data_IF_417334695887
#
_entry.id   IF_417334695887
#
_cell.length_a   1.000
_cell.length_b   1.000
_cell.length_c   1.000
_cell.angle_alpha   90.00
_cell.angle_beta   90.00
_cell.angle_gamma   90.00
#
_symmetry.space_group_name_H-M   'P 1'
#
loop_
_entity.id
_entity.type
_entity.pdbx_description
1 polymer ?
#
# COMPACT_ATOMS: atom_id res chain seq x y z
N UNK A 1 32.75 14.54 -14.54
CA UNK A 1 31.80 15.83 -14.50
C UNK A 1 32.96 16.82 -14.92
N UNK A 2 32.60 17.63 -15.86
CA UNK A 2 33.34 18.82 -16.07
C UNK A 2 32.86 19.83 -15.46
N UNK A 3 33.86 20.30 -14.55
CA UNK A 3 33.90 21.34 -13.38
C UNK A 3 33.24 22.62 -14.43
N UNK A 4 32.56 23.32 -14.66
CA UNK A 4 31.99 24.81 -14.80
C UNK A 4 32.47 25.67 -13.96
N UNK A 5 33.94 25.76 -13.63
CA UNK A 5 34.31 27.24 -13.52
C UNK A 5 34.23 28.15 -14.02
N UNK A 6 34.80 29.64 -13.10
CA UNK A 6 35.03 30.90 -14.07
C UNK A 6 36.06 30.57 -14.56
N UNK A 7 35.57 31.27 -16.02
CA UNK A 7 36.87 31.45 -17.02
C UNK A 7 37.76 32.54 -16.63
N UNK A 8 38.98 32.36 -16.83
CA UNK A 8 39.86 33.25 -17.14
C UNK A 8 40.04 34.31 -17.63
N UNK A 9 40.38 35.68 -17.37
CA UNK A 9 39.97 36.87 -18.37
C UNK A 9 40.82 36.67 -19.66
N UNK A 10 41.35 36.08 -20.24
CA UNK A 10 42.08 35.96 -21.68
C UNK A 10 40.96 35.21 -21.95
N UNK A 11 40.20 34.02 -21.17
CA UNK A 11 39.69 33.27 -22.01
C UNK A 11 38.23 33.66 -22.25
N UNK A 12 37.69 34.75 -21.21
CA UNK A 12 36.56 35.62 -21.29
C UNK A 12 36.69 36.56 -22.37
N UNK A 13 37.70 37.29 -22.66
CA UNK A 13 37.85 38.39 -23.62
C UNK A 13 37.93 37.48 -25.03
N UNK A 14 38.66 36.29 -25.10
CA UNK A 14 38.02 35.67 -26.10
C UNK A 14 37.25 35.21 -26.66
N UNK A 15 36.39 34.44 -25.48
CA UNK A 15 34.99 34.95 -25.58
C UNK A 15 33.39 35.62 -26.06
N UNK A 16 33.92 36.86 -25.62
CA UNK A 16 33.56 38.06 -25.86
C UNK A 16 34.03 38.62 -27.16
N UNK A 17 34.87 38.43 -27.94
CA UNK A 17 35.77 38.35 -29.51
C UNK A 17 34.79 37.45 -30.16
N UNK A 18 34.53 36.27 -30.49
CA UNK A 18 34.01 35.29 -30.91
C UNK A 18 32.43 35.08 -30.85
N UNK A 19 31.49 35.74 -29.83
CA UNK A 19 30.40 36.59 -29.40
C UNK A 19 29.84 37.67 -30.71
N UNK A 20 30.92 37.93 -30.13
CA UNK A 20 31.00 39.81 -31.40
C UNK A 20 30.11 39.35 -32.67
N UNK A 21 28.93 39.66 -33.24
CA UNK A 21 28.93 38.91 -34.40
C UNK A 21 29.33 40.18 -35.47
N UNK A 22 29.63 39.07 -36.66
CA UNK A 22 30.12 40.20 -37.38
C UNK A 22 28.82 40.85 -38.39
N UNK A 23 27.32 40.91 -38.14
CA UNK A 23 26.39 41.83 -38.00
C UNK A 23 26.57 43.24 -37.33
N UNK A 24 27.07 42.59 -36.36
CA UNK A 24 26.66 44.01 -35.05
C UNK A 24 28.38 44.59 -35.13
N UNK A 25 29.32 44.27 -35.70
CA UNK A 25 30.85 44.79 -35.56
C UNK A 25 31.15 45.89 -36.90
N UNK A 26 30.70 45.21 -38.61
CA UNK A 26 30.66 45.58 -40.03
C UNK A 26 30.01 46.90 -39.57
N UNK A 27 28.87 47.91 -38.74
CA UNK A 27 28.26 48.74 -39.01
C UNK A 27 29.37 49.68 -39.00
N UNK A 28 29.93 49.61 -37.03
CA UNK A 28 30.62 50.05 -36.31
C UNK A 28 32.27 50.36 -37.17
N UNK A 29 33.11 49.46 -37.64
CA UNK A 29 34.00 49.18 -38.60
C UNK A 29 33.34 50.43 -39.81
N UNK A 30 32.53 50.28 -40.62
CA UNK A 30 32.35 51.11 -41.50
C UNK A 30 31.76 52.73 -41.74
N UNK A 31 31.53 53.31 -40.09
CA UNK A 31 31.28 54.44 -39.82
C UNK A 31 32.95 54.79 -39.52
N UNK A 32 33.47 54.21 -38.27
CA UNK A 32 35.09 54.27 -38.38
C UNK A 32 35.69 54.43 -39.67
N UNK A 33 35.77 53.87 -40.49
CA UNK A 33 36.67 54.37 -41.85
C UNK A 33 35.96 55.07 -42.66
N UNK A 34 34.55 55.74 -42.43
CA UNK A 34 34.05 56.68 -43.42
C UNK A 34 33.98 57.88 -43.04
N UNK A 35 34.46 58.23 -41.17
CA UNK A 35 34.52 59.44 -40.83
C UNK A 35 36.29 59.52 -40.24
N UNK A 36 36.92 58.98 -40.10
CA UNK A 36 38.46 58.89 -39.52
C UNK A 36 39.04 58.18 -40.64
N UNK A 37 38.93 57.51 -41.43
CA UNK A 37 40.15 57.23 -42.67
C UNK A 37 40.60 58.72 -43.29
N UNK A 38 41.77 58.36 -43.62
CA UNK A 38 42.23 60.14 -44.02
C UNK A 38 42.35 60.61 -45.47
N UNK A 39 41.87 59.72 -46.24
CA UNK A 39 40.78 59.85 -47.51
C UNK A 39 39.15 60.18 -47.27
N UNK A 40 38.80 60.30 -46.53
CA UNK A 40 37.52 60.66 -45.96
C UNK A 40 37.06 62.22 -46.55
N UNK A 41 36.19 62.71 -46.95
CA UNK A 41 35.39 63.88 -47.39
C UNK A 41 34.97 64.97 -46.61
N UNK A 42 35.34 63.72 -45.15
CA UNK A 42 35.30 64.72 -43.67
C UNK A 42 36.39 65.73 -43.32
N UNK A 43 37.42 65.08 -43.87
CA UNK A 43 38.69 65.08 -43.48
C UNK A 43 39.41 66.20 -44.45
N UNK A 44 39.49 65.82 -45.62
CA UNK A 44 40.34 66.40 -46.87
C UNK A 44 39.73 67.73 -47.38
N UNK A 45 38.47 67.58 -47.01
CA UNK A 45 37.91 69.13 -47.19
C UNK A 45 37.92 70.18 -46.33
N UNK A 46 38.31 69.46 -45.17
CA UNK A 46 38.75 70.28 -43.78
C UNK A 46 40.10 70.70 -44.28
N UNK A 47 40.39 70.59 -44.96
CA UNK A 47 41.96 70.65 -45.24
C UNK A 47 42.79 71.61 -46.15
N UNK A 48 41.17 71.97 -47.49
CA UNK A 48 41.23 73.09 -48.66
C UNK A 48 41.02 74.11 -47.72
N UNK A 49 42.10 75.36 -48.22
CA UNK A 49 41.96 76.55 -47.77
C UNK A 49 40.93 77.42 -48.79
N UNK A 50 40.31 78.52 -48.09
CA UNK A 50 39.40 78.92 -49.13
C UNK A 50 39.86 80.04 -49.64
N UNK A 51 40.64 79.60 -51.27
CA UNK A 51 40.99 80.20 -52.27
C UNK A 51 39.96 81.26 -52.95
N UNK A 52 40.42 82.78 -53.16
CA UNK A 52 39.19 83.61 -53.95
C UNK A 52 39.63 82.91 -55.20
N UNK A 53 37.91 83.47 -55.76
CA UNK A 53 37.88 82.85 -57.09
C UNK A 53 39.19 83.33 -58.03
N UNK A 54 39.81 82.63 -58.84
CA UNK A 54 40.44 83.41 -60.14
C UNK A 54 39.50 84.20 -61.07
N UNK A 55 39.95 85.52 -61.56
CA UNK A 55 39.67 86.15 -62.35
C UNK A 55 39.63 85.51 -64.03
N UNK A 56 38.12 85.57 -64.22
CA UNK A 56 37.46 84.37 -65.40
C UNK A 56 37.85 85.06 -66.44
N UNK A 57 38.90 84.90 -67.34
CA UNK A 57 38.80 85.54 -68.75
C UNK A 57 38.35 84.51 -70.21
N UNK A 58 38.45 83.32 -70.11
CA UNK A 58 38.29 82.16 -70.37
C UNK A 58 36.79 81.05 -69.41
N UNK A 59 36.00 81.56 -70.74
CA UNK A 59 34.81 80.77 -70.20
C UNK A 59 34.77 79.20 -70.42
N UNK A 60 35.69 78.59 -70.93
CA UNK A 60 35.84 77.01 -70.58
C UNK A 60 36.67 76.50 -69.22
N UNK A 61 37.24 77.80 -68.37
CA UNK A 61 38.01 77.71 -66.83
C UNK A 61 36.69 77.73 -65.87
N UNK A 62 35.80 78.96 -66.42
CA UNK A 62 34.51 78.81 -65.37
C UNK A 62 33.78 77.60 -65.32
N UNK A 63 33.76 76.76 -66.44
CA UNK A 63 32.75 75.49 -66.87
C UNK A 63 33.34 74.49 -66.17
N UNK A 64 34.78 74.25 -66.15
CA UNK A 64 35.38 73.05 -65.41
C UNK A 64 35.37 73.07 -63.83
N UNK A 65 35.42 74.89 -63.37
CA UNK A 65 35.25 74.79 -61.88
C UNK A 65 33.88 74.44 -61.01
N UNK A 66 32.79 75.10 -62.16
CA UNK A 66 31.35 74.41 -61.71
C UNK A 66 31.24 72.90 -61.59
N UNK A 67 31.81 72.49 -62.74
CA UNK A 67 31.53 70.94 -63.07
C UNK A 67 31.93 70.25 -61.62
N UNK A 68 33.59 70.66 -61.27
CA UNK A 68 34.00 70.20 -59.91
C UNK A 68 33.34 70.62 -59.17
N UNK A 69 32.87 71.90 -58.71
CA UNK A 69 32.20 71.88 -57.65
C UNK A 69 30.64 70.91 -57.85
N UNK A 70 30.03 70.83 -58.39
CA UNK A 70 28.41 70.12 -58.79
C UNK A 70 29.00 68.43 -58.35
N UNK A 71 30.65 67.83 -58.81
CA UNK A 71 30.75 66.73 -58.39
C UNK A 71 30.85 66.43 -57.11
N UNK A 72 31.67 67.68 -56.49
CA UNK A 72 31.90 67.69 -54.91
C UNK A 72 30.43 67.46 -54.01
N UNK A 73 29.50 68.23 -54.68
CA UNK A 73 28.33 68.69 -53.83
C UNK A 73 27.53 67.05 -53.98
N UNK A 74 27.89 66.49 -55.28
CA UNK A 74 27.28 65.01 -55.36
C UNK A 74 27.60 63.49 -54.21
N UNK A 75 29.14 63.93 -54.48
CA UNK A 75 29.79 63.23 -53.63
C UNK A 75 29.47 63.17 -51.85
N UNK A 76 29.19 64.44 -51.73
CA UNK A 76 28.81 65.13 -49.99
C UNK A 76 27.47 64.70 -50.10
N UNK A 77 26.61 64.58 -51.16
CA UNK A 77 25.24 64.25 -51.06
C UNK A 77 25.36 62.76 -50.29
N UNK A 78 25.51 61.76 -51.36
CA UNK A 78 26.30 60.13 -51.56
C UNK A 78 27.01 59.90 -49.96
N UNK A 79 28.05 60.52 -49.19
CA UNK A 79 28.84 60.05 -48.37
C UNK A 79 27.35 60.55 -47.14
N UNK A 80 26.50 61.48 -47.36
CA UNK A 80 25.95 62.27 -46.26
C UNK A 80 24.70 60.75 -46.00
N UNK A 81 24.05 60.78 -47.59
CA UNK A 81 22.99 59.40 -46.99
C UNK A 81 23.96 58.30 -46.98
N UNK A 82 24.99 57.69 -47.34
CA UNK A 82 25.77 56.32 -47.14
C UNK A 82 25.89 56.47 -45.48
N UNK A 83 26.66 58.02 -44.69
CA UNK A 83 26.84 57.81 -43.35
C UNK A 83 25.39 57.47 -42.68
N UNK A 84 24.30 57.93 -42.73
CA UNK A 84 22.68 57.93 -42.65
C UNK A 84 22.41 56.70 -41.99
N UNK A 85 22.53 55.63 -43.38
CA UNK A 85 22.81 54.16 -43.66
C UNK A 85 23.50 53.53 -42.72
N UNK A 86 24.35 53.87 -42.89
CA UNK A 86 25.52 52.94 -41.91
C UNK A 86 25.40 53.02 -40.25
N UNK A 87 24.95 54.32 -39.73
CA UNK A 87 24.59 55.24 -38.54
C UNK A 87 22.97 54.25 -38.18
N UNK A 88 22.06 54.19 -38.65
CA UNK A 88 20.73 53.33 -38.92
C UNK A 88 21.30 51.66 -38.23
N UNK A 89 22.21 51.33 -39.46
CA UNK A 89 22.44 49.56 -39.04
C UNK A 89 23.39 49.69 -37.74
N UNK A 90 24.10 50.54 -37.56
CA UNK A 90 24.64 50.86 -35.82
C UNK A 90 23.36 51.09 -34.96
N UNK A 91 22.65 51.83 -34.49
CA UNK A 91 21.61 52.15 -34.10
C UNK A 91 20.89 50.51 -33.59
N UNK A 92 20.28 49.98 -34.84
CA UNK A 92 19.82 48.45 -35.04
C UNK A 92 20.66 47.23 -34.13
N UNK A 93 22.06 47.72 -34.60
CA UNK A 93 23.33 47.01 -33.56
C UNK A 93 23.22 46.98 -32.10
N UNK A 94 23.14 47.55 -31.67
CA UNK A 94 23.03 48.55 -30.10
C UNK A 94 21.49 48.28 -29.61
N UNK A 95 20.46 48.35 -30.00
CA UNK A 95 19.55 47.84 -30.13
C UNK A 95 19.04 46.24 -29.66
N UNK A 96 19.86 45.43 -30.73
CA UNK A 96 20.15 44.12 -30.67
C UNK A 96 20.58 43.76 -29.35
N UNK A 97 22.08 43.86 -29.11
CA UNK A 97 22.76 44.10 -27.76
C UNK A 97 22.04 44.20 -26.66
N UNK A 98 20.89 45.13 -26.61
CA UNK A 98 20.21 45.60 -25.29
C UNK A 98 19.43 44.35 -25.07
N UNK A 99 18.31 44.03 -26.88
CA UNK A 99 17.68 43.01 -26.30
C UNK A 99 17.80 41.56 -25.70
N UNK A 100 19.16 41.51 -26.23
CA UNK A 100 19.83 40.06 -25.93
C UNK A 100 20.26 40.35 -25.09
N UNK A 101 20.98 41.42 -23.79
CA UNK A 101 21.25 42.00 -22.50
C UNK A 101 20.19 41.28 -21.94
N UNK A 102 18.76 42.31 -21.73
CA UNK A 102 17.64 41.87 -21.14
C UNK A 102 16.90 40.97 -20.96
N UNK A 103 17.34 39.82 -22.27
CA UNK A 103 16.27 38.53 -22.28
C UNK A 103 17.40 37.57 -21.84
N UNK A 104 18.97 37.41 -21.86
CA UNK A 104 20.02 36.91 -20.95
C UNK A 104 19.79 37.47 -19.84
N UNK A 105 19.50 38.42 -18.86
CA UNK A 105 18.64 38.65 -17.58
C UNK A 105 17.89 37.93 -17.02
N UNK A 106 16.69 38.28 -17.64
CA UNK A 106 15.32 37.42 -17.50
C UNK A 106 15.59 35.88 -17.62
N UNK A 107 16.35 35.26 -18.37
CA UNK A 107 16.24 33.71 -18.68
C UNK A 107 17.49 33.59 -17.30
N UNK A 108 18.43 34.16 -16.60
CA UNK A 108 19.00 34.05 -15.54
C UNK A 108 18.23 33.89 -14.20
N UNK A 109 16.97 34.86 -14.45
CA UNK A 109 16.20 34.74 -13.03
C UNK A 109 15.64 33.43 -13.11
N UNK A 110 15.06 33.35 -14.67
CA UNK A 110 14.40 32.06 -14.67
C UNK A 110 15.13 31.14 -13.82
N UNK A 111 16.17 30.61 -14.52
CA UNK A 111 16.85 29.80 -14.15
C UNK A 111 17.18 29.53 -12.74
N UNK A 112 17.71 30.95 -11.48
CA UNK A 112 17.58 30.57 -10.08
C UNK A 112 16.01 30.66 -10.09
N UNK A 113 15.50 30.72 -10.19
CA UNK A 113 14.03 30.40 -9.60
C UNK A 113 13.46 28.95 -9.66
N UNK A 114 14.17 28.35 -10.80
CA UNK A 114 13.70 27.36 -11.38
C UNK A 114 14.76 26.21 -10.54
N UNK A 115 16.27 26.48 -10.33
CA UNK A 115 17.20 25.71 -9.32
C UNK A 115 16.36 25.74 -7.73
N UNK A 116 15.85 26.91 -7.58
CA UNK A 116 15.42 27.19 -6.15
C UNK A 116 13.91 26.18 -5.98
N UNK A 117 13.10 25.99 -7.19
CA UNK A 117 11.94 25.58 -7.18
C UNK A 117 12.60 23.55 -7.38
N UNK A 118 13.74 23.11 -8.09
CA UNK A 118 14.36 21.74 -7.86
C UNK A 118 14.55 21.73 -6.80
N UNK A 119 15.41 22.32 -6.30
CA UNK A 119 16.14 22.47 -4.63
C UNK A 119 14.94 22.19 -3.50
N UNK A 120 14.04 22.38 -3.35
CA UNK A 120 12.69 22.49 -2.75
C UNK A 120 12.04 21.03 -3.23
N UNK A 121 11.57 20.53 -4.38
CA UNK A 121 11.04 19.67 -4.52
C UNK A 121 12.32 18.51 -4.09
N UNK A 122 13.46 17.99 -4.62
CA UNK A 122 14.27 17.62 -4.11
C UNK A 122 14.81 17.30 -2.06
N UNK A 123 13.89 18.51 -1.72
CA UNK A 123 14.03 18.01 -0.13
C UNK A 123 12.74 17.89 0.32
N UNK A 124 11.49 18.27 -0.01
CA UNK A 124 10.26 17.46 0.37
C UNK A 124 10.00 15.94 -0.07
N UNK A 125 11.04 15.21 -1.32
CA UNK A 125 11.05 14.02 -1.53
C UNK A 125 11.77 13.46 -0.61
N UNK A 126 12.84 13.98 0.30
CA UNK A 126 13.89 13.06 0.71
C UNK A 126 13.04 13.32 2.33
N UNK A 127 11.88 14.14 3.12
CA UNK A 127 11.24 14.20 4.18
C UNK A 127 10.50 13.45 3.64
N UNK A 128 9.87 13.18 2.62
CA UNK A 128 8.33 12.03 2.34
C UNK A 128 9.16 10.53 2.28
N UNK A 129 10.29 10.36 1.32
CA UNK A 129 11.01 9.12 1.45
C UNK A 129 11.25 8.90 3.22
N UNK A 130 11.29 10.10 4.07
CA UNK A 130 11.87 9.40 5.65
C UNK A 130 10.82 9.29 6.44
N UNK A 131 9.56 9.49 6.10
CA UNK A 131 7.76 9.69 6.38
C UNK A 131 7.88 7.93 6.07
N UNK A 132 8.14 7.94 4.64
CA UNK A 132 7.81 6.51 4.37
C UNK A 132 8.63 5.09 4.41
N UNK A 133 9.35 5.53 5.16
CA UNK A 133 10.62 4.39 6.11
C UNK A 133 10.50 4.59 7.16
N UNK A 134 9.42 5.32 8.12
CA UNK A 134 9.29 5.37 9.47
C UNK A 134 7.55 4.19 9.38
N UNK A 135 6.48 4.79 8.54
CA UNK A 135 5.51 3.75 8.22
C UNK A 135 5.73 2.99 8.01
N UNK A 136 6.95 2.61 6.91
CA UNK A 136 7.31 1.04 6.57
C UNK A 136 8.28 0.18 7.95
N UNK A 137 8.80 0.92 8.77
CA UNK A 137 8.90 -0.03 10.04
C UNK A 137 7.49 0.03 11.39
N UNK A 138 6.79 1.02 10.84
CA UNK A 138 5.48 0.75 11.54
C UNK A 138 4.84 -0.47 11.46
N UNK A 139 4.40 -0.52 9.80
CA UNK A 139 3.68 -1.48 9.57
C UNK A 139 4.50 -2.89 9.58
N UNK A 140 5.86 -3.32 9.60
CA UNK A 140 6.45 -4.20 9.45
C UNK A 140 6.29 -5.03 10.90
N UNK A 141 6.47 -3.90 12.08
CA UNK A 141 5.88 -4.67 13.63
C UNK A 141 4.80 -4.62 13.83
N UNK A 142 3.59 -3.89 13.09
CA UNK A 142 2.15 -4.49 13.46
C UNK A 142 2.07 -5.86 12.21
N UNK A 143 2.90 -5.95 11.46
CA UNK A 143 2.87 -7.19 10.55
C UNK A 143 3.54 -8.27 11.78
N UNK A 144 4.49 -8.35 11.92
CA UNK A 144 5.30 -9.30 13.18
C UNK A 144 4.39 -9.47 14.38
N UNK A 145 3.68 -8.16 14.82
CA UNK A 145 2.94 -8.33 16.11
C UNK A 145 1.37 -9.62 15.16
N UNK A 146 1.22 -9.56 14.30
CA UNK A 146 -0.11 -9.94 13.87
C UNK A 146 0.35 -11.24 13.59
N UNK A 147 1.64 -11.85 13.18
CA UNK A 147 1.91 -13.56 12.87
C UNK A 147 2.04 -13.73 14.20
N UNK A 148 2.60 -13.15 15.18
CA UNK A 148 2.42 -13.71 16.38
C UNK A 148 0.92 -14.43 17.17
N UNK A 149 -0.09 -13.39 16.95
CA UNK A 149 -1.00 -13.79 17.49
C UNK A 149 -1.70 -14.53 16.49
N UNK A 150 -1.82 -15.21 15.42
CA UNK A 150 -2.07 -16.19 14.78
C UNK A 150 -0.99 -16.92 15.04
N UNK A 151 0.55 -17.33 15.40
CA UNK A 151 0.83 -18.11 15.62
C UNK A 151 0.40 -18.69 16.93
N UNK A 152 -0.48 -18.03 18.00
CA UNK A 152 -1.22 -18.19 19.27
C UNK A 152 -2.54 -18.79 19.15
N UNK A 153 -3.48 -18.21 18.10
CA UNK A 153 -4.24 -18.48 18.01
C UNK A 153 -4.37 -20.05 17.30
N UNK A 154 -3.43 -20.45 16.27
CA UNK A 154 -3.19 -21.64 15.84
C UNK A 154 -2.82 -22.77 16.56
N UNK A 155 -2.13 -22.16 17.58
CA UNK A 155 -1.83 -23.00 18.94
C UNK A 155 -3.09 -23.42 20.04
N UNK A 156 -4.00 -22.96 19.73
CA UNK A 156 -5.19 -22.41 20.94
C UNK A 156 -5.82 -23.62 20.06
N UNK A 157 -6.17 -23.87 18.31
CA UNK A 157 -7.63 -24.08 17.67
C UNK A 157 -7.61 -25.20 17.71
N UNK A 158 -5.53 -25.53 16.71
CA UNK A 158 -4.93 -27.17 16.73
C UNK A 158 -4.94 -28.17 17.78
N UNK A 159 -5.39 -27.23 19.16
CA UNK A 159 -4.87 -28.29 19.77
C UNK A 159 -6.32 -29.29 20.51
N UNK A 160 -6.28 -30.62 19.68
CA UNK A 160 -7.44 -31.31 19.60
C UNK A 160 -8.13 -31.47 20.91
N UNK A 161 -7.10 -31.07 22.06
CA UNK A 161 -7.49 -31.55 23.62
C UNK A 161 -8.64 -30.33 24.28
N UNK A 162 -8.24 -29.23 23.41
CA UNK A 162 -9.29 -28.00 23.81
C UNK A 162 -9.85 -28.24 23.02
N UNK A 163 -11.20 -28.24 23.90
CA UNK A 163 -12.56 -27.97 23.24
C UNK A 163 -12.97 -26.64 23.22
N UNK A 164 -13.97 -25.95 21.88
CA UNK A 164 -14.48 -25.04 21.96
C UNK A 164 -15.17 -24.40 23.14
N UNK A 165 -15.16 -23.30 23.64
CA UNK A 165 -15.64 -22.83 24.63
C UNK A 165 -17.13 -23.06 25.10
N UNK A 166 -17.58 -23.04 23.96
CA UNK A 166 -19.47 -23.65 24.06
C UNK A 166 -19.54 -24.79 24.05
N UNK A 167 -18.79 -25.80 23.55
CA UNK A 167 -19.09 -27.13 23.90
C UNK A 167 -18.81 -27.50 25.43
N UNK A 168 -17.79 -26.77 26.28
CA UNK A 168 -17.32 -27.04 27.33
C UNK A 168 -18.36 -26.03 28.47
N UNK A 169 -19.11 -25.10 27.97
CA UNK A 169 -19.82 -24.28 28.78
C UNK A 169 -21.26 -25.40 28.53
N UNK A 170 -21.65 -26.22 27.54
CA UNK A 170 -22.42 -26.78 27.45
C UNK A 170 -22.55 -28.43 28.90
N UNK A 171 -21.32 -28.47 28.58
CA UNK A 171 -21.22 -29.84 29.45
C UNK A 171 -20.96 -29.59 30.72
N UNK A 172 -20.58 -28.00 30.77
CA UNK A 172 -20.75 -28.10 32.62
C UNK A 172 -22.04 -27.53 32.96
N UNK A 173 -22.88 -26.99 32.17
CA UNK A 173 -24.56 -26.69 32.03
C UNK A 173 -25.18 -28.37 32.67
N UNK A 174 -24.47 -29.08 32.11
CA UNK A 174 -25.27 -30.71 31.85
C UNK A 174 -24.78 -31.55 33.49
N UNK A 175 -23.76 -31.26 33.74
CA UNK A 175 -22.93 -31.30 34.73
C UNK A 175 -23.64 -31.02 36.68
N UNK A 176 -23.87 -29.68 35.77
CA UNK A 176 -24.58 -28.92 37.16
C UNK A 176 -26.23 -29.89 37.03
N UNK A 177 -26.68 -29.74 36.04
CA UNK A 177 -27.99 -30.39 36.10
C UNK A 177 -28.26 -31.76 37.08
N UNK A 178 -27.49 -32.61 36.52
CA UNK A 178 -26.84 -33.62 36.87
C UNK A 178 -26.50 -34.02 38.62
N UNK A 179 -25.58 -32.72 38.90
CA UNK A 179 -25.07 -32.82 39.99
C UNK A 179 -26.38 -32.50 40.95
N UNK A 180 -27.29 -31.23 40.32
CA UNK A 180 -28.54 -30.78 41.41
C UNK A 180 -29.65 -32.33 41.61
N UNK A 181 -29.61 -33.01 40.03
CA UNK A 181 -30.36 -33.87 40.49
C UNK A 181 -30.51 -34.85 41.88
N UNK A 182 -28.55 -35.02 41.59
CA UNK A 182 -28.20 -35.98 42.63
C UNK A 182 -28.01 -35.83 44.00
N UNK A 183 -27.99 -34.31 44.13
CA UNK A 183 -28.66 -33.71 45.27
C UNK A 183 -30.20 -33.84 45.81
N UNK A 184 -31.08 -33.82 44.62
CA UNK A 184 -32.42 -33.99 45.24
C UNK A 184 -32.62 -35.81 45.68
N UNK A 185 -32.26 -36.44 44.53
CA UNK A 185 -32.29 -37.80 45.01
C UNK A 185 -31.91 -38.54 46.35
N UNK A 186 -30.67 -37.83 46.60
CA UNK A 186 -29.84 -37.51 48.01
C UNK A 186 -31.00 -37.60 49.16
N UNK A 187 -31.82 -36.43 49.15
CA UNK A 187 -32.79 -35.48 49.67
C UNK A 187 -34.08 -36.75 50.22
N UNK A 188 -34.32 -36.71 48.94
CA UNK A 188 -35.85 -37.81 48.95
C UNK A 188 -35.23 -39.46 49.56
N UNK A 189 -33.97 -39.71 49.10
CA UNK A 189 -33.19 -40.87 49.91
C UNK A 189 -33.19 -40.45 51.35
N UNK A 190 -33.05 -39.37 51.92
CA UNK A 190 -32.67 -39.33 53.29
C UNK A 190 -33.71 -39.08 53.97
N UNK A 191 -34.97 -38.67 53.15
CA UNK A 191 -36.65 -38.65 53.62
C UNK A 191 -36.81 -40.03 54.01
N UNK A 192 -37.35 -40.64 52.83
CA UNK A 192 -37.37 -41.97 52.95
C UNK A 192 -36.71 -42.80 53.75
N UNK A 193 -35.36 -42.66 53.84
CA UNK A 193 -34.60 -43.63 55.27
C UNK A 193 -35.23 -43.49 56.44
N UNK A 194 -35.49 -42.00 56.87
CA UNK A 194 -35.70 -41.21 57.93
C UNK A 194 -37.47 -41.85 58.50
N UNK A 195 -38.73 -41.95 57.37
CA UNK A 195 -39.26 -42.41 57.57
C UNK A 195 -39.57 -43.70 57.74
N UNK A 196 -38.93 -45.01 56.77
CA UNK A 196 -38.58 -46.40 57.30
C UNK A 196 -37.72 -46.51 58.71
N UNK A 197 -37.18 -45.65 58.88
CA UNK A 197 -36.48 -45.77 60.28
C UNK A 197 -37.74 -45.52 61.54
N UNK A 198 -38.34 -44.33 61.42
CA UNK A 198 -39.37 -44.06 62.04
C UNK A 198 -40.50 -45.37 62.25
N UNK A 199 -41.23 -45.56 60.91
CA UNK A 199 -42.00 -46.98 61.03
C UNK A 199 -41.06 -48.48 61.16
N UNK A 200 -39.83 -48.20 61.54
CA UNK A 200 -39.04 -49.64 62.52
C UNK A 200 -39.19 -49.53 63.38
N UNK A 201 -39.24 -48.01 64.20
CA UNK A 201 -38.99 -47.30 65.41
C UNK A 201 -40.73 -48.30 66.19
N UNK A 202 -41.74 -47.68 65.27
CA UNK A 202 -43.21 -47.72 65.46
C UNK A 202 -43.31 -49.69 65.98
N UNK A 203 -42.86 -49.92 64.58
CA UNK A 203 -43.10 -51.89 64.67
C UNK A 203 -42.29 -52.14 66.17
N UNK A 204 -41.01 -52.04 66.40
CA UNK A 204 -40.57 -52.30 67.67
C UNK A 204 -41.05 -51.79 68.77
N UNK A 205 -41.62 -50.71 69.10
CA UNK A 205 -42.58 -50.47 70.19
C UNK A 205 -43.88 -50.64 70.46
N UNK A 206 -44.61 -51.01 69.07
CA UNK A 206 -45.80 -52.38 69.09
C UNK A 206 -45.04 -53.62 69.33
N UNK A 207 -44.01 -54.23 68.87
CA UNK A 207 -43.41 -55.43 69.16
C UNK A 207 -42.97 -55.45 70.99
N UNK A 208 -43.18 -54.62 71.92
CA UNK A 208 -42.80 -54.40 73.17
C UNK A 208 -44.15 -54.37 73.99
N UNK A 209 -45.14 -53.66 72.94
CA UNK A 209 -46.39 -53.34 73.72
C UNK A 209 -47.02 -54.97 73.91
N UNK A 210 -47.07 -55.85 72.75
CA UNK A 210 -47.54 -57.23 72.19
C UNK A 210 -46.44 -57.73 73.55
N UNK A 211 -45.26 -57.96 73.59
CA UNK A 211 -44.62 -58.66 74.67
C UNK A 211 -45.16 -58.34 76.24
N UNK A 212 -45.65 -57.16 76.15
CA UNK A 212 -46.16 -56.79 78.15
C UNK A 212 -47.95 -57.59 77.44
N UNK A 213 -48.44 -57.11 76.66
CA UNK A 213 -49.72 -57.85 77.03
C UNK A 213 -49.70 -59.09 76.62
N UNK A 214 -48.43 -60.28 75.91
CA UNK A 214 -48.24 -61.12 75.98
C UNK A 214 -48.15 -61.52 77.69
N UNK A 215 -47.58 -61.29 78.24
CA UNK A 215 -47.10 -61.72 79.47
C UNK A 215 -48.06 -61.13 80.67
N UNK A 216 -48.60 -59.52 80.50
CA UNK A 216 -49.62 -59.84 81.46
C UNK A 216 -51.10 -60.55 80.74
N UNK A 217 -51.33 -60.87 79.67
CA UNK A 217 -52.34 -62.48 79.58
C UNK A 217 -51.61 -63.47 79.93
N UNK A 218 -50.11 -64.21 80.00
CA UNK A 218 -49.58 -64.74 80.89
C UNK A 218 -49.84 -65.06 82.07
N UNK A 219 -49.53 -63.89 83.13
CA UNK A 219 -49.70 -63.57 84.38
C UNK A 219 -51.58 -63.76 84.45
N UNK A 220 -52.17 -63.38 83.55
CA UNK A 220 -53.85 -63.50 84.25
C UNK A 220 -54.20 -64.85 83.69
N UNK A 221 -53.60 -65.46 82.87
CA UNK A 221 -53.90 -67.38 83.02
C UNK A 221 -53.16 -67.40 83.65
N UNK A 222 -52.06 -67.18 84.67
CA UNK A 222 -51.55 -67.87 85.51
C UNK A 222 -52.22 -67.83 86.72
N UNK A 223 -52.65 -66.46 87.00
CA UNK A 223 -53.59 -66.20 87.96
C UNK A 223 -55.32 -66.74 87.88
N UNK A 224 -55.50 -67.40 86.77
CA UNK A 224 -56.81 -67.48 86.08
C UNK A 224 -56.55 -69.31 86.35
N UNK A 225 -55.80 -70.44 86.05
CA UNK A 225 -55.12 -71.65 86.32
C UNK A 225 -54.68 -71.67 87.75
N UNK A 226 -54.14 -71.01 88.73
CA UNK A 226 -53.94 -70.50 89.90
C UNK A 226 -54.57 -71.13 91.02
N UNK A 227 -56.08 -71.16 90.31
CA UNK A 227 -57.23 -72.01 91.38
C UNK A 227 -57.67 -73.04 91.05
N UNK A 228 -56.94 -73.98 90.40
CA UNK A 228 -57.21 -75.62 90.45
C UNK A 228 -55.97 -75.90 90.02
N UNK A 229 -55.00 -76.67 90.64
CA UNK A 229 -54.49 -77.71 90.89
C UNK A 229 -54.69 -78.85 91.72
N UNK A 230 -54.76 -79.86 90.47
CA UNK A 230 -55.18 -81.27 91.17
C UNK A 230 -55.43 -81.74 89.41
N UNK A 231 -54.65 -82.88 89.54
CA UNK A 231 -54.17 -83.85 89.72
C UNK A 231 -53.32 -84.98 88.85
N UNK A 232 -52.60 -85.02 88.87
CA UNK A 232 -51.73 -85.90 88.41
C UNK A 232 -51.75 -87.02 87.03
N UNK A 233 -50.65 -87.57 86.21
CA UNK A 233 -50.85 -88.84 85.34
C UNK A 233 -51.09 -88.30 84.26
N UNK A 234 -51.20 -89.60 83.08
CA UNK A 234 -49.76 -90.09 82.93
C UNK A 234 -49.55 -90.54 81.69
N UNK A 235 -48.33 -91.25 81.06
CA UNK A 235 -47.64 -91.78 80.20
C UNK A 235 -48.03 -91.94 78.29
N UNK A 236 -47.21 -92.45 77.91
CA UNK A 236 -47.74 -93.26 76.13
C UNK A 236 -47.63 -92.49 75.49
N UNK A 237 -46.42 -92.25 74.23
CA UNK A 237 -46.22 -93.02 73.50
C UNK A 237 -46.83 -93.66 71.97
N UNK A 238 -46.73 -92.59 70.81
CA UNK A 238 -46.38 -92.39 69.36
C UNK A 238 -47.46 -93.70 68.93
N UNK A 239 -47.18 -93.98 67.33
CA UNK A 239 -47.00 -92.48 66.32
C UNK A 239 -48.07 -92.55 65.20
N UNK A 240 -47.27 -91.65 63.81
CA UNK A 240 -47.87 -91.84 62.19
C UNK A 240 -48.77 -91.62 61.59
N UNK A 241 -47.74 -90.83 60.24
CA UNK A 241 -48.70 -90.08 59.31
C UNK A 241 -49.71 -89.68 58.87
N UNK A 242 -49.60 -88.37 58.02
CA UNK A 242 -48.63 -87.90 56.86
C UNK A 242 -49.73 -87.25 55.86
N UNK A 243 -48.67 -87.22 55.20
CA UNK A 243 -49.39 -86.15 53.60
C UNK A 243 -49.82 -84.98 53.37
N UNK A 244 -49.63 -83.97 52.48
CA UNK A 244 -48.88 -84.15 51.34
C UNK A 244 -48.64 -83.04 50.83
N UNK A 245 -47.95 -82.28 50.33
CA UNK A 245 -47.66 -81.10 49.09
C UNK A 245 -48.10 -79.83 49.06
N UNK A 246 -47.06 -78.90 48.79
CA UNK A 246 -46.22 -78.71 47.76
C UNK A 246 -45.55 -77.69 47.34
N UNK A 247 -44.06 -77.85 46.69
CA UNK A 247 -43.86 -76.89 45.84
C UNK A 247 -44.08 -75.04 45.10
N UNK A 248 -43.12 -74.96 45.79
CA UNK A 248 -42.40 -73.89 44.50
C UNK A 248 -41.35 -72.89 45.04
N UNK A 249 -39.71 -73.12 44.36
CA UNK A 249 -39.18 -71.93 44.81
C UNK A 249 -38.85 -71.69 43.61
N UNK A 250 -38.26 -70.41 43.00
CA UNK A 250 -37.56 -69.92 41.80
C UNK A 250 -36.25 -69.76 41.86
N UNK A 251 -35.03 -70.31 41.24
CA UNK A 251 -33.78 -70.03 41.56
C UNK A 251 -33.60 -69.38 40.78
N UNK A 252 -31.98 -68.52 40.90
CA UNK A 252 -31.85 -67.40 40.16
C UNK A 252 -31.09 -67.93 38.81
N UNK A 253 -31.49 -67.92 37.72
CA UNK A 253 -30.30 -67.72 36.45
C UNK A 253 -30.48 -66.33 35.89
N UNK A 254 -29.56 -65.62 35.33
CA UNK A 254 -28.07 -66.06 34.48
C UNK A 254 -27.63 -65.97 33.32
N UNK A 255 -28.52 -64.77 32.62
CA UNK A 255 -28.09 -64.73 31.01
C UNK A 255 -27.46 -63.17 31.26
N UNK A 256 -26.27 -63.22 30.97
CA UNK A 256 -25.11 -62.26 30.45
C UNK A 256 -25.72 -62.25 28.49
N UNK A 257 -25.59 -61.06 27.86
CA UNK A 257 -24.65 -61.14 26.37
C UNK A 257 -25.42 -59.64 25.60
N UNK A 258 -24.17 -58.99 25.75
CA UNK A 258 -23.70 -57.74 24.91
C UNK A 258 -23.71 -58.08 23.48
N UNK A 259 -24.81 -57.08 22.68
CA UNK A 259 -24.50 -57.50 21.06
C UNK A 259 -23.46 -56.16 20.71
N UNK A 260 -22.56 -56.07 20.13
CA UNK A 260 -21.62 -55.19 19.54
C UNK A 260 -21.00 -55.89 17.97
N UNK A 261 -21.43 -55.20 16.75
CA UNK A 261 -21.09 -55.12 15.24
C UNK A 261 -21.46 -54.97 14.41
N UNK A 262 -21.11 -54.56 13.36
CA UNK A 262 -20.26 -53.79 12.54
C UNK A 262 -19.90 -54.78 11.33
N UNK A 263 -20.82 -54.29 10.73
CA UNK A 263 -20.74 -54.55 8.79
C UNK A 263 -22.02 -54.14 8.13
N UNK A 264 -22.51 -53.72 7.00
CA UNK A 264 -21.08 -53.23 6.08
C UNK A 264 -21.59 -53.06 4.59
N UNK A 265 -21.47 -52.01 4.28
CA UNK A 265 -21.34 -51.67 2.64
C UNK A 265 -22.67 -51.77 1.64
N UNK A 266 -23.41 -51.12 0.44
CA UNK A 266 -24.12 -51.05 -0.27
C UNK A 266 -25.43 -50.93 -1.10
N UNK A 267 -25.48 -50.54 -2.02
CA UNK A 267 -26.82 -50.82 -3.11
C UNK A 267 -27.81 -50.19 -2.74
N UNK A 268 -28.45 -49.11 -3.36
CA UNK A 268 -29.33 -48.53 -4.37
C UNK A 268 -30.63 -48.55 -4.17
N UNK A 269 -30.95 -47.03 -4.66
CA UNK A 269 -32.73 -47.17 -5.07
C UNK A 269 -32.71 -45.34 -5.41
N UNK A 270 -32.62 -45.44 -6.75
CA UNK A 270 -33.46 -44.36 -7.40
C UNK A 270 -34.67 -44.69 -8.41
N UNK A 271 -35.60 -44.07 -8.96
CA UNK A 271 -35.37 -42.36 -9.24
C UNK A 271 -36.33 -41.01 -8.61
N UNK A 272 -36.25 -40.43 -9.22
CA UNK A 272 -36.21 -39.91 -10.39
C UNK A 272 -35.47 -38.23 -10.32
N UNK A 273 -35.36 -37.12 -10.91
CA UNK A 273 -35.21 -37.38 -12.35
C UNK A 273 -36.17 -36.51 -13.17
N UNK A 274 -36.09 -34.70 -13.41
CA UNK A 274 -36.17 -34.08 -14.14
C UNK A 274 -34.72 -32.56 -14.42
N UNK A 275 -34.82 -32.60 -15.46
CA UNK A 275 -33.42 -31.98 -16.16
C UNK A 275 -33.81 -30.41 -15.81
N UNK A 276 -32.06 -30.11 -15.79
CA UNK A 276 -32.12 -28.42 -16.69
C UNK A 276 -32.32 -27.10 -15.94
N UNK A 277 -31.75 -25.79 -16.11
CA UNK A 277 -30.43 -25.51 -17.03
C UNK A 277 -29.51 -25.14 -15.91
N UNK A 278 -28.21 -24.85 -16.86
CA UNK A 278 -27.01 -24.17 -16.52
C UNK A 278 -26.69 -22.89 -17.21
N UNK A 279 -26.21 -22.17 -16.10
CA UNK A 279 -25.40 -20.56 -16.23
C UNK A 279 -24.89 -20.55 -14.96
N UNK A 280 -23.55 -20.86 -14.64
CA UNK A 280 -21.88 -19.71 -14.90
C UNK A 280 -21.85 -18.72 -14.26
N UNK A 281 -20.47 -18.81 -14.25
CA UNK A 281 -19.41 -17.41 -13.62
C UNK A 281 -20.18 -16.70 -11.83
N UNK A 282 -19.10 -16.63 -10.87
CA UNK A 282 -18.29 -15.97 -9.91
C UNK A 282 -19.40 -15.99 -8.48
N UNK A 283 -19.14 -15.34 -7.87
CA UNK A 283 -17.34 -15.42 -7.32
C UNK A 283 -17.38 -14.35 -6.45
N UNK A 284 -17.04 -14.78 -5.05
CA UNK A 284 -17.02 -13.98 -4.02
C UNK A 284 -16.01 -12.65 -3.96
N UNK A 285 -16.78 -11.47 -3.41
CA UNK A 285 -15.70 -10.11 -3.12
C UNK A 285 -16.73 -9.17 -2.88
N UNK A 286 -16.70 -8.65 -1.85
CA UNK A 286 -17.05 -6.89 -1.06
C UNK A 286 -15.75 -6.84 -1.66
N UNK A 287 -15.33 -5.33 -1.69
CA UNK A 287 -14.99 -4.56 -0.29
C UNK A 287 -15.68 -2.98 -0.84
N UNK A 288 -15.73 -1.96 -0.19
CA UNK A 288 -16.21 -0.58 -0.17
C UNK A 288 -15.39 0.55 -0.87
N UNK A 289 -15.88 1.57 -0.86
CA UNK A 289 -15.32 2.94 -1.08
C UNK A 289 -14.49 3.09 -2.59
N UNK A 290 -14.87 3.82 -3.17
CA UNK A 290 -14.48 5.15 -3.50
C UNK A 290 -15.94 6.02 -3.98
N UNK A 291 -15.29 7.71 -3.07
CA UNK A 291 -16.26 8.86 -3.27
C UNK A 291 -15.30 9.52 -4.35
N UNK A 292 -16.35 10.87 -4.31
CA UNK A 292 -15.75 11.76 -5.51
C UNK A 292 -15.81 11.56 -6.86
N UNK A 293 -16.79 11.70 -7.91
CA UNK A 293 -17.20 12.35 -8.82
C UNK A 293 -17.03 14.21 -9.13
N UNK A 294 -17.01 14.11 -10.23
CA UNK A 294 -16.84 15.78 -10.09
C UNK A 294 -18.19 16.16 -10.51
N UNK A 295 -18.06 17.44 -10.04
CA UNK A 295 -19.93 17.88 -10.45
C UNK A 295 -19.19 19.67 -10.47
N UNK A 296 -18.76 20.39 -11.14
CA UNK A 296 -19.02 21.57 -11.53
C UNK A 296 -18.81 22.40 -13.26
N UNK A 297 -20.26 22.08 -13.56
CA UNK A 297 -20.82 22.95 -15.39
C UNK A 297 -21.54 24.62 -14.66
N UNK A 298 -20.65 25.37 -14.87
CA UNK A 298 -21.12 26.90 -15.34
C UNK A 298 -20.16 27.93 -16.21
N UNK A 299 -20.87 27.69 -17.29
CA UNK A 299 -20.42 28.96 -18.27
C UNK A 299 -20.37 30.45 -18.04
N UNK A 300 -19.46 31.33 -18.33
CA UNK A 300 -18.99 31.58 -19.75
C UNK A 300 -17.86 32.12 -20.28
N UNK A 301 -17.74 32.02 -21.97
CA UNK A 301 -17.18 32.68 -23.02
C UNK A 301 -17.08 33.96 -23.12
N UNK A 302 -16.34 34.98 -23.58
CA UNK A 302 -15.77 35.13 -24.89
C UNK A 302 -14.37 35.07 -25.46
N UNK A 303 -14.49 34.99 -26.69
CA UNK A 303 -13.40 35.21 -28.03
C UNK A 303 -11.99 35.33 -27.90
N UNK A 304 -12.00 35.05 -28.96
CA UNK A 304 -11.06 35.13 -30.33
C UNK A 304 -9.47 33.95 -29.82
N UNK A 305 -9.30 33.44 -30.82
CA UNK A 305 -8.46 33.46 -32.34
C UNK A 305 -7.17 33.39 -32.60
N UNK A 306 -6.92 32.07 -32.49
CA UNK A 306 -6.08 32.01 -33.41
C UNK A 306 -5.38 30.79 -34.12
N UNK A 307 -4.54 30.60 -35.41
CA UNK A 307 -3.74 29.83 -36.13
C UNK A 307 -3.82 28.08 -35.95
N UNK A 308 -4.18 28.26 -37.17
CA UNK A 308 -4.04 26.38 -37.69
C UNK A 308 -3.17 26.39 -38.27
N UNK A 309 -1.79 25.78 -38.10
CA UNK A 309 -0.76 24.87 -38.62
C UNK A 309 -0.88 23.70 -39.21
N UNK A 310 -0.63 23.06 -40.45
CA UNK A 310 0.11 21.62 -40.61
C UNK A 310 1.65 22.04 -41.26
N UNK A 311 1.81 20.96 -40.53
CA UNK A 311 3.43 20.68 -41.02
C UNK A 311 3.16 19.09 -42.17
N UNK A 312 3.48 19.29 -43.63
CA UNK A 312 3.91 18.54 -44.42
C UNK A 312 4.92 18.32 -44.78
N UNK A 313 5.80 17.52 -44.48
CA UNK A 313 6.93 17.51 -44.85
C UNK A 313 8.21 16.12 -44.99
N UNK A 314 6.92 15.31 -46.46
CA UNK A 314 7.58 14.40 -47.13
C UNK A 314 9.15 14.60 -47.93
N UNK A 315 10.09 13.81 -47.65
CA UNK A 315 11.21 13.74 -47.89
C UNK A 315 11.83 12.44 -47.98
N UNK A 316 11.13 11.85 -49.80
CA UNK A 316 11.45 11.05 -50.46
C UNK A 316 13.12 10.91 -50.78
N UNK A 317 13.63 9.38 -50.87
CA UNK A 317 14.96 9.14 -51.69
C UNK A 317 16.21 9.25 -51.32
N UNK A 318 16.71 8.60 -51.62
CA UNK A 318 18.12 8.62 -52.12
C UNK A 318 19.24 7.17 -51.47
N UNK A 319 19.51 5.96 -51.87
CA UNK A 319 20.09 5.16 -51.54
C UNK A 319 21.52 5.06 -51.54
N UNK A 320 21.66 3.83 -51.05
CA UNK A 320 23.22 2.87 -51.29
C UNK A 320 24.42 3.88 -50.00
N UNK A 321 24.86 3.16 -49.08
CA UNK A 321 26.12 2.30 -48.64
C UNK A 321 26.03 2.00 -47.27
N UNK A 322 25.58 0.49 -46.65
CA UNK A 322 26.39 -0.54 -47.09
C UNK A 322 27.45 -0.97 -45.94
N UNK A 323 27.93 -1.92 -45.15
CA UNK A 323 28.74 -2.26 -44.47
C UNK A 323 27.96 -2.16 -43.12
N UNK A 324 28.12 -2.87 -41.79
CA UNK A 324 28.51 -4.40 -41.49
C UNK A 324 27.97 -5.03 -40.45
N UNK A 325 27.37 -6.15 -40.73
CA UNK A 325 27.87 -7.15 -39.50
C UNK A 325 27.80 -7.02 -38.23
N UNK A 326 26.85 -7.76 -37.27
CA UNK A 326 26.27 -8.83 -36.89
C UNK A 326 27.76 -9.98 -36.58
N UNK A 327 27.91 -9.59 -35.02
CA UNK A 327 28.75 -10.65 -34.75
C UNK A 327 27.91 -11.38 -33.26
N UNK A 328 27.83 -12.44 -33.22
CA UNK A 328 27.05 -12.99 -31.76
C UNK A 328 28.36 -13.41 -31.02
N UNK A 329 27.97 -14.02 -29.61
CA UNK A 329 28.99 -14.93 -28.73
C UNK A 329 29.97 -14.23 -27.78
N UNK A 330 30.57 -15.23 -26.91
CA UNK A 330 31.53 -15.13 -26.30
C UNK A 330 31.95 -14.64 -24.89
N UNK A 331 31.52 -15.16 -23.81
CA UNK A 331 31.78 -15.36 -22.25
C UNK A 331 33.39 -15.64 -22.04
N UNK A 332 34.35 -14.54 -21.49
CA UNK A 332 35.11 -15.35 -20.89
C UNK A 332 35.75 -14.39 -20.46
N UNK A 333 36.08 -14.51 -18.83
CA UNK A 333 37.33 -13.67 -17.58
C UNK A 333 38.42 -13.82 -17.59
N UNK A 334 39.46 -12.90 -17.33
CA UNK A 334 40.70 -13.44 -16.55
C UNK A 334 40.38 -12.77 -15.94
N UNK A 335 41.22 -13.06 -14.82
CA UNK A 335 41.07 -12.94 -12.68
C UNK A 335 43.16 -12.76 -12.87
N UNK A 336 43.16 -11.55 -12.37
CA UNK A 336 44.49 -11.32 -11.79
C UNK A 336 44.25 -9.81 -10.56
N UNK A 337 44.37 -10.72 -9.83
CA UNK A 337 45.28 -9.78 -8.18
C UNK A 337 45.05 -8.43 -7.79
N UNK A 338 44.62 -8.51 -6.38
CA UNK A 338 44.80 -7.47 -5.57
C UNK A 338 44.35 -8.41 -4.21
N UNK A 339 45.48 -9.29 -3.63
CA UNK A 339 45.31 -9.97 -1.99
C UNK A 339 46.32 -10.41 -1.56
N UNK A 340 47.09 -9.97 -1.38
CA UNK A 340 47.58 -10.23 0.07
C UNK A 340 48.95 -9.15 0.59
N UNK A 341 48.09 -8.70 1.95
CA UNK A 341 48.50 -8.28 3.30
C UNK A 341 50.28 -8.03 3.14
N UNK A 342 50.16 -6.22 3.64
CA UNK A 342 51.74 -6.09 4.72
C UNK A 342 51.25 -6.06 5.95
N UNK A 343 50.66 -6.17 7.01
CA UNK A 343 50.77 -5.74 8.43
C UNK A 343 51.67 -6.71 9.38
N UNK A 344 52.67 -6.06 9.67
CA UNK A 344 53.14 -6.71 10.69
C UNK A 344 53.83 -5.48 12.05
N UNK A 345 52.94 -5.49 13.04
CA UNK A 345 53.62 -4.66 14.41
C UNK A 345 52.52 -5.52 15.49
#
# INVERSE_FOLDING_TARGET
MASYGLLDQPEEDALHKSRLLNVEEKPFKRISKRLLHPESVVLSNSTLPPTPPPDATDENAAATVEAEKQKRLEEWRQFREDAALDFAAFEGSIARIQFLFTSNEKERERYAAEKLRILSTMQSVRENTAELRVQLDEAQRLLALRKSYDDLADKITSNRLLKPREDQQANLQKLQTEITELEKESRDYATTWAERREQFGRIVEEGMQLRRLIRDEKEEVERREGMQEGEDGDDADIPSKGKSSGANTPRPDGESVTPSQQSQDEAGRSPAGLHAEKLSTTGAASPLRKVIAADDENKPSPDKEDANMVDEGEITGGENADQSDELEEGEEVPDDRTADKMDTT
#
